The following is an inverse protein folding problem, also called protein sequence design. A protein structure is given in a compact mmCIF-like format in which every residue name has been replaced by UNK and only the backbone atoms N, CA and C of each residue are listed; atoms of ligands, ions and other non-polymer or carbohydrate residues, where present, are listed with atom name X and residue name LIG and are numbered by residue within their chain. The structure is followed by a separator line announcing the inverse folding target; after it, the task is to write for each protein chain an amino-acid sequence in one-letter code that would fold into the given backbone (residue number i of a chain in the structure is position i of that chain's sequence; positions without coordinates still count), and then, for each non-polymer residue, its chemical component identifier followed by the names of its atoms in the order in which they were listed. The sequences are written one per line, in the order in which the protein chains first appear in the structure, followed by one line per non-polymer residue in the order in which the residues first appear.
data_IF_161424093142
#
_entry.id   IF_161424093142
#
_cell.length_a   1.000
_cell.length_b   1.000
_cell.length_c   1.000
_cell.angle_alpha   90.00
_cell.angle_beta   90.00
_cell.angle_gamma   90.00
#
_symmetry.space_group_name_H-M   'P 1'
#
loop_
_entity.id
_entity.type
_entity.pdbx_description
1 polymer ?
#
# COMPACT_ATOMS: atom_id res chain seq x y z
N UNK A 1 1.21 -0.67 8.71
CA UNK A 1 0.52 0.79 7.42
C UNK A 1 1.56 1.81 7.21
N UNK A 2 1.46 2.23 6.34
CA UNK A 2 2.58 3.11 6.31
C UNK A 2 3.74 2.62 5.04
N UNK A 3 3.47 2.00 4.16
CA UNK A 3 3.79 1.24 3.29
C UNK A 3 4.93 2.37 2.06
N UNK A 4 4.42 3.72 1.94
CA UNK A 4 5.26 4.40 1.11
C UNK A 4 4.97 5.75 2.19
N UNK A 5 6.06 6.27 2.85
CA UNK A 5 6.05 6.96 3.71
C UNK A 5 7.32 8.19 3.08
N UNK A 6 6.06 9.56 3.10
CA UNK A 6 5.88 10.35 3.65
C UNK A 6 4.10 10.27 2.86
N UNK A 7 4.00 9.97 1.63
CA UNK A 7 3.18 10.67 0.46
C UNK A 7 2.36 9.68 -0.32
N UNK A 8 2.22 8.12 0.58
CA UNK A 8 1.51 7.30 -0.31
C UNK A 8 1.97 6.98 -1.53
N UNK A 9 1.53 6.28 -2.63
CA UNK A 9 2.15 5.79 -4.46
C UNK A 9 1.58 7.19 -4.87
N UNK A 10 2.91 7.99 -5.60
CA UNK A 10 2.73 8.54 -6.58
C UNK A 10 2.18 10.12 -6.57
N UNK A 11 1.79 10.31 -5.30
CA UNK A 11 1.45 11.82 -4.70
C UNK A 11 2.26 12.77 -5.14
N UNK A 12 1.90 14.01 -5.07
CA UNK A 12 2.66 15.57 -5.16
C UNK A 12 2.98 15.99 -3.78
N UNK A 13 2.37 15.38 -2.89
CA UNK A 13 2.93 15.57 -1.88
C UNK A 13 3.77 15.08 -1.12
N UNK A 14 4.43 13.84 -1.92
CA UNK A 14 5.73 13.48 -1.62
C UNK A 14 7.18 13.88 -1.93
N UNK A 15 7.32 15.21 -1.33
CA UNK A 15 8.77 15.80 -1.74
C UNK A 15 10.10 14.92 -1.70
N UNK A 16 10.08 13.98 -1.66
CA UNK A 16 11.16 12.65 -1.55
C UNK A 16 11.29 12.39 -3.23
N UNK A 17 13.23 12.19 -2.76
CA UNK A 17 13.11 12.26 -3.89
C UNK A 17 12.96 10.41 -4.81
N UNK A 18 12.13 9.71 -4.59
CA UNK A 18 11.74 8.30 -4.20
C UNK A 18 10.65 8.36 -5.51
N UNK A 19 9.30 9.33 -4.70
CA UNK A 19 7.94 9.31 -5.07
C UNK A 19 7.89 10.49 -5.65
N UNK A 20 8.57 11.53 -6.96
CA UNK A 20 8.48 12.46 -7.52
C UNK A 20 7.61 12.74 -8.38
N UNK A 21 6.54 12.98 -8.46
CA UNK A 21 5.61 13.66 -9.61
C UNK A 21 4.66 12.71 -10.41
N UNK A 22 4.41 11.77 -10.64
CA UNK A 22 3.22 11.32 -11.03
C UNK A 22 1.94 11.27 -11.05
N UNK A 23 1.80 12.25 -9.74
CA UNK A 23 0.53 13.28 -10.09
C UNK A 23 -0.54 12.27 -10.04
N UNK A 24 -0.33 11.25 -9.23
CA UNK A 24 -1.30 10.14 -8.68
C UNK A 24 -1.98 10.47 -7.56
N UNK A 25 -3.25 10.15 -7.36
CA UNK A 25 -4.69 10.77 -6.27
C UNK A 25 -5.13 9.51 -6.70
N UNK A 26 -6.18 9.29 -5.64
CA UNK A 26 -7.14 7.89 -5.11
C UNK A 26 -8.66 8.59 -6.26
N UNK A 27 -8.85 7.25 -7.46
CA UNK A 27 -9.89 7.38 -7.96
C UNK A 27 -8.90 7.86 -9.12
N UNK A 28 -7.86 8.09 -9.83
CA UNK A 28 -7.21 8.41 -10.67
C UNK A 28 -7.74 6.90 -11.81
N UNK A 29 -7.10 6.69 -12.82
CA UNK A 29 -7.07 6.10 -13.89
C UNK A 29 -7.01 4.70 -12.88
N UNK A 30 -7.63 3.37 -13.50
CA UNK A 30 -6.93 1.75 -12.68
C UNK A 30 -5.99 1.85 -12.38
N UNK A 31 -4.75 1.67 -11.59
CA UNK A 31 -3.37 1.30 -11.61
C UNK A 31 -2.57 0.71 -12.85
N UNK A 32 -1.80 1.70 -13.42
CA UNK A 32 -1.28 1.74 -14.96
C UNK A 32 -0.72 0.08 -14.60
N UNK A 33 -1.19 -1.29 -14.47
CA UNK A 33 -0.76 -2.53 -14.80
C UNK A 33 0.61 -2.53 -15.61
N UNK A 34 1.03 -2.24 -16.35
CA UNK A 34 2.34 -2.46 -17.59
C UNK A 34 3.13 -1.90 -16.86
N UNK A 35 3.40 -1.37 -16.18
CA UNK A 35 4.75 -1.17 -15.50
C UNK A 35 4.24 -0.55 -13.85
N UNK A 36 4.98 -0.81 -13.20
CA UNK A 36 5.48 -0.34 -11.58
C UNK A 36 6.07 0.72 -11.85
N UNK A 37 5.52 1.82 -10.72
CA UNK A 37 5.61 3.24 -10.71
C UNK A 37 7.24 3.05 -10.72
N UNK A 38 7.79 4.57 -11.05
CA UNK A 38 9.42 3.97 -10.88
C UNK A 38 9.88 4.29 -9.30
N UNK A 39 8.71 4.20 -8.66
CA UNK A 39 8.38 4.60 -7.10
C UNK A 39 8.97 2.93 -6.36
N UNK A 40 7.74 1.94 -7.12
CA UNK A 40 8.14 0.59 -6.58
C UNK A 40 9.22 0.04 -6.83
N UNK A 41 9.81 0.33 -7.66
CA UNK A 41 10.77 0.06 -7.95
C UNK A 41 11.87 0.02 -7.36
N UNK A 42 12.17 1.38 -6.64
CA UNK A 42 13.27 2.15 -5.91
C UNK A 42 13.27 1.68 -4.55
N UNK A 43 11.97 1.42 -4.47
CA UNK A 43 11.66 1.30 -2.46
C UNK A 43 11.00 -0.05 -1.81
N UNK A 44 10.78 -0.69 -3.17
CA UNK A 44 10.01 -2.15 -2.59
C UNK A 44 10.58 -3.09 -3.40
N UNK A 45 10.96 -2.76 -4.99
CA UNK A 45 11.49 -4.43 -5.65
C UNK A 45 13.04 -4.98 -5.34
N UNK A 46 13.78 -2.75 -5.40
CA UNK A 46 15.21 -3.28 -5.57
C UNK A 46 15.88 -2.84 -3.93
N UNK A 47 14.75 -2.96 -3.21
CA UNK A 47 15.31 -3.02 -1.65
C UNK A 47 14.98 -3.94 -1.02
N UNK A 48 13.84 -4.76 -1.52
CA UNK A 48 13.46 -6.07 -0.54
C UNK A 48 13.19 -7.58 -1.74
N UNK A 49 14.86 -7.27 -2.19
CA UNK A 49 15.17 -8.34 -3.22
C UNK A 49 16.57 -9.24 -2.34
N UNK A 50 16.37 -10.51 -2.75
CA UNK A 50 18.04 -11.14 -2.23
C UNK A 50 16.99 -12.61 -1.50
N UNK A 51 18.33 -13.58 -1.24
CA UNK A 51 18.29 -15.00 -0.64
C UNK A 51 17.27 -14.85 0.65
N UNK A 52 16.35 -15.96 0.34
CA UNK A 52 15.29 -16.21 1.75
C UNK A 52 14.26 -15.18 1.54
N UNK A 53 14.10 -14.14 0.89
CA UNK A 53 13.07 -12.74 0.84
C UNK A 53 12.18 -12.91 -0.51
N UNK A 54 13.12 -13.37 -1.95
CA UNK A 54 12.62 -13.44 -3.14
C UNK A 54 12.05 -14.40 -3.07
N UNK A 55 10.46 -14.16 -3.96
CA UNK A 55 9.38 -15.27 -3.96
C UNK A 55 8.27 -15.25 -2.46
N UNK A 56 8.53 -14.60 -1.70
CA UNK A 56 8.03 -14.43 -0.57
C UNK A 56 7.16 -13.65 -0.25
N UNK A 57 5.97 -13.95 0.30
CA UNK A 57 4.41 -12.95 -0.39
C UNK A 57 4.28 -11.76 0.87
N UNK A 58 4.02 -10.84 0.88
CA UNK A 58 4.45 -9.70 1.59
C UNK A 58 2.51 -9.33 1.99
N UNK A 59 2.10 -9.68 2.96
CA UNK A 59 1.05 -9.47 3.43
C UNK A 59 0.70 -8.09 3.84
N UNK A 60 -0.03 -7.03 3.18
CA UNK A 60 0.14 -5.60 3.25
C UNK A 60 -1.03 -5.36 3.96
N UNK A 61 -0.86 -4.04 4.56
CA UNK A 61 -2.40 -3.35 5.23
C UNK A 61 -1.89 -1.61 4.61
N UNK A 62 -2.87 -1.07 4.67
CA UNK A 62 -2.70 0.46 4.20
C UNK A 62 -2.59 1.47 5.85
N UNK A 63 -1.74 2.38 5.89
CA UNK A 63 -1.72 2.77 6.87
C UNK A 63 -1.90 4.72 6.50
N UNK A 64 -2.10 5.54 7.34
CA UNK A 64 -2.78 6.87 7.57
C UNK A 64 -1.27 7.85 6.14
N UNK A 65 -0.57 7.71 5.98
CA UNK A 65 0.65 7.81 4.81
C UNK A 65 0.08 7.28 3.13
N UNK A 66 -0.51 6.37 3.63
CA UNK A 66 -0.41 5.70 2.00
C UNK A 66 -1.86 5.98 1.55
N UNK A 67 -3.17 6.79 2.42
CA UNK A 67 -4.30 7.85 2.14
C UNK A 67 -3.82 9.10 2.29
N UNK A 68 -2.62 9.81 2.58
CA UNK A 68 -2.47 11.05 2.29
C UNK A 68 -2.62 11.81 3.25
N UNK A 69 -2.60 11.04 4.38
CA UNK A 69 -2.74 11.36 6.37
C UNK A 69 -4.41 12.11 6.05
N UNK A 70 -4.65 12.81 6.68
CA UNK A 70 -6.09 13.72 7.06
C UNK A 70 -6.54 14.31 5.34
N UNK A 71 -5.60 14.47 4.73
CA UNK A 71 -6.40 14.74 3.41
C UNK A 71 -7.19 14.03 2.54
N UNK A 72 -6.82 12.85 2.86
CA UNK A 72 -6.96 11.91 2.09
C UNK A 72 -7.25 11.52 0.67
N UNK A 73 -6.00 12.35 -0.17
CA UNK A 73 -5.39 12.57 -1.33
C UNK A 73 -4.83 11.92 -2.16
N UNK A 74 -3.80 10.73 -1.51
CA UNK A 74 -2.75 9.80 -1.78
C UNK A 74 -3.74 8.61 -2.80
N UNK A 75 -2.66 8.04 -3.58
CA UNK A 75 -2.97 7.22 -4.40
C UNK A 75 -3.46 5.69 -4.07
N UNK A 76 -4.07 5.43 -2.62
CA UNK A 76 -3.61 4.17 -1.96
C UNK A 76 -4.43 3.37 -2.40
N UNK A 77 -5.29 3.28 -4.01
CA UNK A 77 -5.91 2.48 -5.07
C UNK A 77 -4.77 1.65 -5.93
N UNK A 78 -4.07 2.74 -6.01
CA UNK A 78 -2.37 2.11 -6.79
C UNK A 78 -1.47 0.91 -6.25
N UNK A 79 -1.68 0.91 -4.39
CA UNK A 79 -1.09 -0.22 -4.05
C UNK A 79 -2.17 -1.17 -3.77
N UNK A 80 -3.78 -1.22 -3.41
CA UNK A 80 -4.49 -2.08 -4.01
C UNK A 80 -3.82 -2.85 -5.20
N UNK A 81 -4.42 -2.14 -6.48
CA UNK A 81 -3.85 -2.44 -7.72
C UNK A 81 -2.76 -3.43 -8.36
N UNK A 82 -1.56 -2.78 -7.54
CA UNK A 82 0.19 -3.55 -7.79
C UNK A 82 0.03 -5.09 -7.00
N UNK A 83 -1.52 -5.27 -6.21
CA UNK A 83 -1.65 -6.93 -5.88
C UNK A 83 -1.56 -7.82 -7.52
N UNK A 84 -2.33 -6.78 -8.56
CA UNK A 84 -2.59 -7.45 -9.72
C UNK A 84 -1.43 -7.74 -10.33
N UNK A 85 -0.09 -7.23 -10.53
CA UNK A 85 0.77 -7.11 -11.15
C UNK A 85 2.34 -7.79 -10.58
N UNK A 86 2.24 -7.39 -8.95
CA UNK A 86 3.06 -8.50 -8.30
C UNK A 86 3.12 -9.93 -8.33
N UNK A 87 4.13 -10.59 -8.33
CA UNK A 87 3.90 -11.89 -7.34
C UNK A 87 4.17 -12.04 -6.10
N UNK A 88 4.68 -10.80 -5.20
CA UNK A 88 5.05 -10.77 -4.19
C UNK A 88 4.17 -9.86 -3.63
N UNK A 89 3.55 -8.61 -4.02
CA UNK A 89 2.77 -7.92 -2.80
C UNK A 89 1.10 -8.27 -3.20
N UNK A 90 0.53 -8.17 -1.34
CA UNK A 90 -0.75 -9.07 -1.57
C UNK A 90 -1.26 -8.00 -0.46
N UNK A 91 -2.00 -6.94 -0.96
CA UNK A 91 -3.08 -5.85 -0.01
C UNK A 91 -4.42 -5.78 -1.33
N UNK A 92 -4.85 -6.92 -1.81
CA UNK A 92 -5.83 -6.78 -2.74
C UNK A 92 -7.31 -5.89 -2.13
N UNK A 93 -7.63 -5.51 -0.83
CA UNK A 93 -8.75 -4.40 -0.16
C UNK A 93 -7.96 -3.40 0.55
N UNK A 94 -8.70 -2.55 0.99
CA UNK A 94 -8.81 -1.63 2.48
C UNK A 94 -8.89 -2.74 3.82
N UNK A 95 -9.28 -3.91 3.33
CA UNK A 95 -9.70 -4.93 4.87
C UNK A 95 -9.87 -6.04 4.09
N UNK A 96 -9.07 -7.24 4.65
CA UNK A 96 -9.43 -8.26 4.02
C UNK A 96 -8.79 -9.76 4.71
N UNK A 97 -8.67 -10.55 4.11
CA UNK A 97 -8.40 -11.64 5.25
C UNK A 97 -8.26 -13.06 4.60
N UNK A 98 -7.16 -13.65 4.66
CA UNK A 98 -6.56 -15.00 4.19
C UNK A 98 -6.34 -15.66 5.28
N UNK A 99 -6.64 -17.17 4.93
CA UNK A 99 -6.61 -18.44 5.49
C UNK A 99 -5.72 -19.17 4.78
N UNK A 100 -4.67 -18.92 5.70
CA UNK A 100 -3.65 -20.08 5.76
C UNK A 100 -3.97 -22.11 6.34
N UNK A 101 -3.66 -22.61 5.09
CA UNK A 101 -4.21 -24.24 5.54
C UNK A 101 -2.76 -25.16 5.65
N UNK A 102 -2.72 -25.22 6.74
CA UNK A 102 -1.53 -26.59 6.98
C UNK A 102 -2.33 -27.96 7.40
N UNK A 103 -1.30 -29.33 6.92
CA UNK A 103 -1.90 -30.09 7.25
C UNK A 103 -2.91 -30.74 7.93
N UNK A 104 -2.91 -30.14 9.21
CA UNK A 104 -3.84 -30.39 10.51
C UNK A 104 -4.62 -29.41 10.86
N UNK A 105 -4.01 -28.07 11.03
CA UNK A 105 -5.07 -26.84 11.21
C UNK A 105 -4.69 -25.79 9.95
N UNK A 106 -5.97 -24.20 10.46
CA UNK A 106 -5.69 -23.28 9.24
C UNK A 106 -5.69 -22.11 10.33
N UNK A 107 -5.51 -21.39 10.12
CA UNK A 107 -5.02 -19.82 10.77
C UNK A 107 -5.90 -19.09 9.64
N UNK A 108 -6.93 -18.28 10.33
CA UNK A 108 -7.25 -16.78 9.64
C UNK A 108 -6.72 -15.65 9.97
N UNK A 109 -6.00 -14.95 9.02
CA UNK A 109 -5.11 -13.93 9.23
C UNK A 109 -6.05 -12.66 8.61
N UNK A 110 -6.25 -12.07 9.65
CA UNK A 110 -7.42 -10.52 9.57
C UNK A 110 -6.85 -9.40 9.42
N UNK A 111 -6.74 -8.79 8.19
CA UNK A 111 -5.93 -7.01 7.88
C UNK A 111 -7.01 -5.96 8.00
N UNK A 112 -7.01 -5.35 8.72
CA UNK A 112 -7.94 -4.56 9.17
C UNK A 112 -7.53 -2.87 8.74
N UNK A 113 -8.02 -2.14 8.51
CA UNK A 113 -8.33 -0.32 7.78
C UNK A 113 -8.41 -0.09 9.28
N UNK A 114 -7.49 0.42 9.91
CA UNK A 114 -7.73 1.32 11.21
C UNK A 114 -7.47 3.32 11.23
N UNK A 115 -7.92 3.22 10.20
CA UNK A 115 -7.49 4.76 9.27
C UNK A 115 -8.86 5.90 9.57
N UNK A 116 -9.70 5.13 9.96
CA UNK A 116 -11.21 6.44 10.46
C UNK A 116 -10.76 6.86 11.53
N UNK A 117 -9.74 6.70 12.65
CA UNK A 117 -9.04 7.40 13.79
C UNK A 117 -8.38 8.67 13.08
N UNK A 118 -7.93 8.71 12.12
CA UNK A 118 -6.43 9.62 11.90
C UNK A 118 -7.33 10.61 10.65
N UNK A 119 -8.70 10.31 10.53
CA UNK A 119 -9.29 10.82 9.05
C UNK A 119 -10.14 12.02 9.79
N UNK A 120 -10.17 11.79 11.25
CA UNK A 120 -10.84 13.30 12.41
C UNK A 120 -9.96 14.59 11.70
N UNK A 121 -10.68 15.65 12.37
CA UNK A 121 -10.40 16.75 12.06
C UNK A 121 -9.31 17.23 12.90
N UNK A 122 -8.04 17.61 13.07
CA UNK A 122 -7.34 18.03 14.09
C UNK A 122 -8.10 19.09 14.79
N UNK A 123 -8.61 18.78 16.16
CA UNK A 123 -9.17 19.68 16.95
C UNK A 123 -10.56 19.20 17.13
N UNK A 124 -11.56 18.55 15.97
CA UNK A 124 -12.82 17.27 16.42
C UNK A 124 -12.38 17.05 17.67
N UNK A 125 -13.64 17.05 18.54
CA UNK A 125 -13.76 16.07 19.84
C UNK A 125 -14.82 14.77 19.10
N UNK A 126 -14.42 13.53 19.84
CA UNK A 126 -15.28 12.30 19.24
C UNK A 126 -16.67 12.52 19.71
#
# INVERSE_FOLDING_TARGET
GDNFYWGGVGTNDDTSKYGFGEGFKCGSSPPNVEAPSKQWKLIFEDIYKGPNIDGVPWLGVLGNHDYGGWKFTAAWDQAIGYTWTSDRWMTPAQYWRVTVRYPDFSVDWFFIDTNFADAILPGSSD
#
